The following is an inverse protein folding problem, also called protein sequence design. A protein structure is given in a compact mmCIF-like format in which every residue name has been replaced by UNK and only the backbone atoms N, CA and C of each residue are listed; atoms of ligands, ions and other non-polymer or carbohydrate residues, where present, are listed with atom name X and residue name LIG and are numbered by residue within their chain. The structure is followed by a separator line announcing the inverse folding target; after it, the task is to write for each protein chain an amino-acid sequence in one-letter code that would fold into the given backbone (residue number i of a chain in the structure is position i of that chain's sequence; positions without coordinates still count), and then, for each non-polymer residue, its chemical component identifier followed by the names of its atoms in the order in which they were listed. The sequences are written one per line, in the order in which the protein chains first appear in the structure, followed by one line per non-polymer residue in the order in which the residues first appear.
data_IF_626980483921
#
_entry.id   IF_626980483921
#
_cell.length_a   1.000
_cell.length_b   1.000
_cell.length_c   1.000
_cell.angle_alpha   90.00
_cell.angle_beta   90.00
_cell.angle_gamma   90.00
#
_symmetry.space_group_name_H-M   'P 1'
#
loop_
_entity.id
_entity.type
_entity.pdbx_description
1 polymer ?
#
# COMPACT_ATOMS: atom_id res chain seq x y z
N UNK A 1 18.86 0.12 7.31
CA UNK A 1 17.23 0.70 6.60
C UNK A 1 16.72 1.35 7.28
N UNK A 2 16.47 2.94 6.87
CA UNK A 2 15.14 3.21 8.35
C UNK A 2 14.41 3.67 7.87
N UNK A 3 13.91 3.49 6.65
CA UNK A 3 12.40 3.76 5.94
C UNK A 3 12.49 2.19 4.66
N UNK A 4 11.07 2.32 4.38
CA UNK A 4 10.84 1.66 2.87
C UNK A 4 9.62 2.12 2.18
N UNK A 5 9.60 2.80 0.89
CA UNK A 5 8.97 3.29 -0.11
C UNK A 5 8.06 2.61 -0.98
N UNK A 6 7.02 3.18 -0.86
CA UNK A 6 5.84 2.72 -1.59
C UNK A 6 5.24 3.61 -2.26
N UNK A 7 4.51 3.52 -3.77
CA UNK A 7 4.15 4.42 -4.49
C UNK A 7 2.78 4.23 -4.68
N UNK A 8 2.06 5.56 -4.46
CA UNK A 8 0.97 5.58 -3.94
C UNK A 8 -0.12 6.42 -5.07
N UNK A 9 1.18 6.96 -5.85
CA UNK A 9 0.51 8.09 -6.95
C UNK A 9 -0.36 7.22 -7.84
N UNK A 10 -0.50 5.90 -8.43
CA UNK A 10 -1.57 5.74 -9.49
C UNK A 10 -2.74 5.10 -7.99
N UNK A 11 -2.69 5.11 -7.30
CA UNK A 11 -3.68 4.65 -6.14
C UNK A 11 -5.29 4.99 -6.28
N UNK A 12 -6.18 4.16 -6.78
CA UNK A 12 -7.84 4.76 -6.96
C UNK A 12 -8.25 4.80 -5.59
N UNK A 13 -9.82 5.42 -5.25
CA UNK A 13 -10.33 5.22 -3.99
C UNK A 13 -11.00 3.60 -4.02
N UNK A 14 -10.82 3.43 -2.52
CA UNK A 14 -11.34 1.91 -2.34
C UNK A 14 -9.62 1.10 -2.53
N UNK A 15 -8.83 1.64 -3.12
CA UNK A 15 -7.76 0.63 -3.51
C UNK A 15 -6.42 0.80 -2.16
N UNK A 16 -6.00 -0.88 -2.08
CA UNK A 16 -5.10 -1.04 -1.16
C UNK A 16 -3.79 -1.79 -1.31
N UNK A 17 -2.74 -1.00 -1.04
CA UNK A 17 -1.17 -1.49 -1.18
C UNK A 17 -0.98 -2.45 -0.46
N UNK A 18 -0.33 -3.13 -0.61
CA UNK A 18 -0.20 -4.52 0.21
C UNK A 18 1.99 -4.88 0.25
N UNK A 19 1.75 -5.34 0.66
CA UNK A 19 3.52 -5.44 1.04
C UNK A 19 4.30 -5.66 -0.45
N UNK A 20 3.69 -6.50 -1.29
CA UNK A 20 4.06 -7.12 -2.45
C UNK A 20 4.54 -5.56 -3.42
N UNK A 21 3.73 -4.68 -3.32
CA UNK A 21 3.81 -3.62 -4.06
C UNK A 21 4.55 -2.27 -3.25
N UNK A 22 5.59 -2.72 -2.39
CA UNK A 22 6.71 -1.74 -1.68
C UNK A 22 7.90 -2.63 -2.63
N UNK A 23 8.83 -1.05 -2.48
CA UNK A 23 10.23 -0.99 -3.31
C UNK A 23 11.29 -1.91 -2.01
N UNK A 24 11.83 -2.99 -2.12
CA UNK A 24 12.78 -3.40 -1.33
C UNK A 24 14.03 -3.10 -1.29
N UNK A 25 14.55 -2.59 -0.45
CA UNK A 25 15.71 -1.65 -0.54
C UNK A 25 16.90 -3.15 -0.35
N UNK A 26 17.66 -2.82 -0.97
CA UNK A 26 18.69 -4.04 -1.47
C UNK A 26 19.69 -4.48 0.07
N UNK A 27 19.52 -5.61 -0.39
CA UNK A 27 20.04 -6.56 1.16
C UNK A 27 19.30 -6.70 2.31
N UNK A 28 17.64 -6.51 2.28
CA UNK A 28 16.38 -6.66 2.78
C UNK A 28 15.71 -7.89 3.00
N UNK A 29 15.27 -8.81 3.38
CA UNK A 29 14.47 -10.05 2.78
C UNK A 29 13.07 -9.71 3.95
N UNK A 30 12.17 -9.64 3.14
CA UNK A 30 10.58 -9.40 3.52
C UNK A 30 9.76 -10.81 3.98
N UNK A 31 9.74 -10.64 5.33
CA UNK A 31 9.24 -12.58 6.24
C UNK A 31 8.23 -12.23 6.39
N UNK A 32 7.31 -10.76 5.86
CA UNK A 32 6.06 -10.81 6.37
C UNK A 32 5.05 -11.54 5.00
N UNK A 33 4.28 -11.84 4.79
CA UNK A 33 3.54 -12.41 4.03
C UNK A 33 2.80 -11.57 2.71
N UNK A 34 2.87 -11.70 1.56
CA UNK A 34 3.30 -10.59 0.09
C UNK A 34 1.59 -10.10 -0.06
N UNK A 35 0.71 -11.16 0.56
CA UNK A 35 -0.97 -10.51 0.52
C UNK A 35 -0.80 -9.31 1.97
N UNK A 36 -0.67 -9.28 2.77
CA UNK A 36 -0.92 -8.12 3.77
C UNK A 36 -0.87 -7.10 3.37
N UNK A 37 -2.12 -6.25 3.76
CA UNK A 37 -2.11 -4.81 3.25
C UNK A 37 -1.78 -3.90 4.17
N UNK A 38 -1.02 -2.94 3.95
CA UNK A 38 0.14 -2.24 4.06
C UNK A 38 -0.95 -0.73 4.28
N UNK A 39 -1.48 -0.26 3.30
CA UNK A 39 -2.69 0.63 3.75
C UNK A 39 -3.81 1.01 2.53
N UNK A 40 -4.61 1.56 3.19
CA UNK A 40 -5.97 1.56 2.21
C UNK A 40 -6.40 3.03 2.03
N UNK A 41 -7.14 3.60 0.33
CA UNK A 41 -7.72 4.66 0.59
C UNK A 41 -9.25 4.33 0.82
N UNK A 42 -9.63 4.91 1.95
CA UNK A 42 -10.97 4.65 2.34
C UNK A 42 -11.91 6.22 1.45
N UNK A 43 -12.65 5.27 1.07
CA UNK A 43 -13.87 6.15 -0.15
C UNK A 43 -14.73 7.11 0.93
N UNK A 44 -14.67 8.43 1.07
CA UNK A 44 -15.34 9.05 1.91
C UNK A 44 -16.53 8.79 1.99
N UNK A 45 -17.58 9.22 2.73
CA UNK A 45 -19.08 9.02 3.32
C UNK A 45 -19.55 9.92 2.09
N UNK A 46 -19.32 11.09 1.60
CA UNK A 46 -19.64 11.99 0.79
C UNK A 46 -19.57 11.33 -0.93
N UNK A 47 -18.80 10.57 -0.74
CA UNK A 47 -18.77 10.00 -2.02
C UNK A 47 -19.32 8.84 -2.68
N UNK A 48 -19.71 7.75 -1.39
CA UNK A 48 -20.60 6.85 -1.14
C UNK A 48 -22.40 6.97 -2.29
N UNK A 49 -22.31 8.02 -2.22
CA UNK A 49 -23.75 8.84 -2.26
C UNK A 49 -24.07 9.61 -3.18
N UNK A 50 -24.03 9.11 -4.86
CA UNK A 50 -24.99 9.85 -5.73
C UNK A 50 -25.07 8.64 -6.71
#
# INVERSE_FOLDING_TARGET
VDEVKADISKMELGATIRVRDISKPEGVEITNNMAVPVATIEVPRALKGK
#
